data_IF_420556835147
#
_entry.id   IF_420556835147
#
_cell.length_a   1.000
_cell.length_b   1.000
_cell.length_c   1.000
_cell.angle_alpha   90.00
_cell.angle_beta   90.00
_cell.angle_gamma   90.00
#
_symmetry.space_group_name_H-M   'P 1'
#
loop_
_entity.id
_entity.type
_entity.pdbx_description
1 polymer ?
#
# COMPACT_ATOMS: atom_id res chain seq x y z
N UNK A 1 21.56 -20.99 -33.75
CA UNK A 1 19.94 -21.28 -33.30
C UNK A 1 19.56 -21.38 -31.81
N UNK A 2 20.01 -20.59 -31.20
CA UNK A 2 19.85 -20.63 -29.48
C UNK A 2 18.51 -21.39 -28.56
N UNK A 3 18.59 -22.56 -28.87
CA UNK A 3 17.09 -22.70 -28.08
C UNK A 3 16.50 -22.20 -26.88
N UNK A 4 15.77 -21.60 -26.80
CA UNK A 4 14.97 -21.07 -25.54
C UNK A 4 15.01 -22.36 -24.60
N UNK A 5 15.24 -22.33 -23.04
CA UNK A 5 14.90 -23.54 -21.79
C UNK A 5 13.19 -23.69 -21.77
N UNK A 6 13.47 -25.23 -22.14
CA UNK A 6 11.67 -25.49 -22.25
C UNK A 6 11.53 -25.55 -20.49
N UNK A 7 10.71 -24.08 -20.44
CA UNK A 7 9.97 -24.30 -19.06
C UNK A 7 9.43 -25.34 -18.63
N UNK A 8 9.54 -26.10 -17.78
CA UNK A 8 8.96 -27.16 -17.24
C UNK A 8 8.06 -26.79 -15.94
N UNK A 9 7.12 -26.47 -16.53
CA UNK A 9 5.90 -25.52 -15.94
C UNK A 9 5.07 -26.94 -14.99
N UNK A 10 5.24 -28.05 -14.69
CA UNK A 10 4.74 -29.67 -13.88
C UNK A 10 5.96 -29.96 -13.21
N UNK A 11 7.25 -29.67 -13.66
CA UNK A 11 7.93 -29.55 -12.50
C UNK A 11 8.61 -28.72 -11.26
N UNK A 12 8.07 -27.23 -11.78
CA UNK A 12 7.82 -26.51 -10.99
C UNK A 12 6.61 -26.59 -9.70
N UNK A 13 5.36 -26.81 -10.43
CA UNK A 13 4.41 -27.40 -10.06
C UNK A 13 4.73 -27.83 -8.68
N UNK A 14 5.21 -29.36 -9.08
CA UNK A 14 5.44 -30.41 -8.15
C UNK A 14 6.22 -29.74 -6.88
N UNK A 15 7.61 -29.10 -7.20
CA UNK A 15 8.88 -28.40 -6.78
C UNK A 15 7.73 -27.63 -5.09
N UNK A 16 6.90 -26.61 -6.00
CA UNK A 16 5.93 -25.90 -4.92
C UNK A 16 5.04 -26.94 -4.17
N UNK A 17 4.81 -27.63 -4.39
CA UNK A 17 3.44 -28.59 -3.81
C UNK A 17 4.58 -28.88 -2.71
N UNK A 18 5.52 -29.83 -2.95
CA UNK A 18 6.31 -30.37 -2.22
C UNK A 18 6.40 -29.31 -1.42
N UNK A 19 7.16 -27.98 -1.09
CA UNK A 19 7.55 -27.06 -0.82
C UNK A 19 6.23 -26.36 0.57
N UNK A 20 4.97 -26.36 0.19
CA UNK A 20 4.19 -25.94 0.70
C UNK A 20 3.33 -27.11 1.84
N UNK A 21 3.60 -28.71 1.43
CA UNK A 21 3.54 -29.57 2.06
C UNK A 21 4.74 -29.78 2.99
N UNK A 22 5.32 -29.83 2.95
CA UNK A 22 6.68 -29.40 3.63
C UNK A 22 6.77 -28.42 5.32
N UNK A 23 5.93 -27.71 4.79
CA UNK A 23 5.56 -26.18 5.55
C UNK A 23 4.53 -26.35 6.06
N UNK A 24 3.61 -27.19 5.71
CA UNK A 24 2.61 -27.86 6.30
C UNK A 24 2.27 -28.66 7.31
N UNK A 25 3.45 -29.48 7.36
CA UNK A 25 3.86 -30.59 8.37
C UNK A 25 4.65 -29.90 9.37
N UNK A 26 5.08 -28.76 9.27
CA UNK A 26 5.88 -27.72 10.24
C UNK A 26 4.63 -27.26 11.56
N UNK A 27 3.29 -26.97 11.10
CA UNK A 27 2.39 -26.65 11.71
C UNK A 27 0.98 -27.59 12.15
N UNK A 28 1.00 -28.84 11.41
CA UNK A 28 0.35 -29.88 11.95
C UNK A 28 0.06 -29.63 13.40
N UNK A 29 -1.08 -29.76 14.25
CA UNK A 29 -1.52 -29.38 15.12
C UNK A 29 -2.00 -28.00 15.65
N UNK A 30 -1.62 -27.33 14.90
CA UNK A 30 -1.67 -25.84 15.64
C UNK A 30 -2.86 -25.49 15.29
N UNK A 31 -4.15 -24.86 16.61
CA UNK A 31 -5.31 -24.86 16.94
C UNK A 31 -5.60 -23.41 15.54
N UNK A 32 -6.99 -23.80 15.36
CA UNK A 32 -7.32 -22.75 14.07
C UNK A 32 -7.05 -21.00 14.62
N UNK A 33 -7.40 -20.78 15.45
CA UNK A 33 -6.99 -19.16 16.28
C UNK A 33 -5.27 -18.73 15.74
N UNK A 34 -4.62 -19.65 16.73
CA UNK A 34 -3.25 -19.76 16.77
C UNK A 34 -2.67 -19.19 15.16
N UNK A 35 -2.83 -20.67 14.43
CA UNK A 35 -2.98 -20.71 12.81
C UNK A 35 -3.67 -19.06 12.58
N UNK A 36 -4.50 -18.18 13.21
CA UNK A 36 -5.33 -17.46 12.57
C UNK A 36 -3.65 -16.34 12.70
N UNK A 37 -3.10 -16.10 13.79
CA UNK A 37 -2.77 -15.03 14.49
C UNK A 37 -1.36 -15.47 14.16
N UNK A 38 -0.75 -16.45 13.39
CA UNK A 38 0.35 -16.62 13.00
C UNK A 38 0.47 -15.94 11.52
N UNK A 39 -0.34 -16.17 10.57
CA UNK A 39 -1.20 -15.69 9.78
C UNK A 39 -1.01 -14.43 9.45
N UNK A 40 -1.71 -13.92 10.37
CA UNK A 40 -1.85 -12.43 10.69
C UNK A 40 -0.57 -11.90 10.76
N UNK A 41 0.03 -12.21 11.55
CA UNK A 41 1.75 -12.34 11.73
C UNK A 41 2.01 -11.53 10.67
N UNK A 42 2.49 -12.73 9.88
CA UNK A 42 3.25 -12.65 8.27
C UNK A 42 2.83 -11.45 7.68
N UNK A 43 1.45 -11.67 7.61
CA UNK A 43 0.45 -10.78 6.29
C UNK A 43 0.66 -9.14 6.67
N UNK A 44 0.81 -8.86 8.24
CA UNK A 44 0.89 -7.57 8.57
C UNK A 44 2.50 -7.26 8.53
N UNK A 45 3.77 -8.08 8.23
CA UNK A 45 4.77 -7.96 8.13
C UNK A 45 5.53 -7.27 7.14
N UNK A 46 4.33 -7.24 5.70
CA UNK A 46 4.26 -6.96 4.49
C UNK A 46 3.94 -5.16 4.56
N UNK A 47 5.04 -4.10 3.92
CA UNK A 47 5.46 -3.00 3.96
C UNK A 47 3.99 -2.25 3.11
N UNK A 48 3.49 -3.10 2.31
CA UNK A 48 2.20 -2.68 1.52
C UNK A 48 0.96 -3.54 2.41
N UNK A 49 0.49 -3.74 3.51
CA UNK A 49 -0.41 -4.53 4.28
C UNK A 49 -1.21 -2.96 4.74
N UNK A 50 -2.66 -3.21 4.72
CA UNK A 50 -3.54 -2.14 4.30
C UNK A 50 -3.52 -1.39 3.37
N UNK A 51 -2.91 -1.58 2.16
CA UNK A 51 -2.67 -1.04 0.53
C UNK A 51 -3.64 -1.41 -0.20
N UNK A 52 -4.46 -0.96 -1.12
CA UNK A 52 -5.00 -1.19 -2.30
C UNK A 52 -3.90 -0.63 -3.24
N UNK A 53 -3.44 -2.08 -4.10
CA UNK A 53 -2.15 -1.95 -5.13
C UNK A 53 -3.31 -1.43 -6.28
N UNK A 54 -2.90 -0.76 -7.07
CA UNK A 54 -3.45 -0.49 -8.51
C UNK A 54 -1.94 0.04 -9.55
N UNK A 55 -2.45 -0.92 -10.88
CA UNK A 55 -1.45 -1.19 -11.55
C UNK A 55 -1.41 0.33 -12.32
N UNK A 56 -0.46 0.99 -12.62
CA UNK A 56 0.27 2.65 -13.14
C UNK A 56 1.30 2.15 -13.94
N UNK A 57 1.30 2.80 -15.42
CA UNK A 57 2.76 2.93 -15.67
C UNK A 57 3.19 4.61 -16.15
N UNK A 58 4.28 4.70 -15.50
CA UNK A 58 4.91 6.00 -14.69
C UNK A 58 4.95 6.62 -16.29
N UNK A 59 4.76 7.96 -16.50
CA UNK A 59 5.55 8.73 -17.39
C UNK A 59 6.72 9.37 -16.97
N UNK A 60 7.23 8.98 -15.86
CA UNK A 60 8.47 9.59 -15.08
C UNK A 60 9.87 8.83 -15.90
N UNK A 61 10.68 9.47 -16.27
CA UNK A 61 12.13 8.92 -17.05
C UNK A 61 13.01 8.31 -16.05
N UNK A 62 12.89 8.74 -15.02
CA UNK A 62 13.51 8.35 -14.09
C UNK A 62 13.22 6.98 -13.12
N UNK A 63 11.95 5.94 -13.32
CA UNK A 63 11.35 5.44 -12.96
C UNK A 63 11.09 4.17 -13.79
N UNK A 64 10.86 2.63 -13.31
CA UNK A 64 10.69 1.91 -14.33
C UNK A 64 8.92 2.17 -14.52
N UNK A 65 8.53 1.57 -16.08
CA UNK A 65 7.33 1.88 -16.75
C UNK A 65 6.11 1.59 -15.77
N UNK A 66 6.43 -0.08 -15.63
CA UNK A 66 5.42 -0.61 -15.24
C UNK A 66 5.53 -0.80 -13.40
N UNK A 67 4.40 -0.15 -12.63
CA UNK A 67 4.62 -0.05 -11.57
C UNK A 67 3.23 -0.12 -10.82
N UNK A 68 3.23 -0.73 -9.32
CA UNK A 68 1.99 -0.82 -8.81
C UNK A 68 1.78 0.52 -7.98
N UNK A 69 0.77 1.32 -7.81
CA UNK A 69 0.42 2.53 -6.75
C UNK A 69 -0.02 1.70 -5.51
N UNK A 70 0.56 1.80 -4.67
CA UNK A 70 0.07 1.30 -3.15
C UNK A 70 -0.63 2.69 -2.61
N UNK A 71 -2.40 2.60 -1.97
CA UNK A 71 -3.06 3.79 -1.41
C UNK A 71 -3.47 3.24 -0.33
N UNK A 72 -2.91 3.66 0.87
CA UNK A 72 -2.73 3.08 2.85
C UNK A 72 -3.22 3.91 3.21
N UNK A 73 -3.67 3.74 4.16
CA UNK A 73 -4.54 4.65 5.23
C UNK A 73 -3.23 5.70 5.52
N UNK A 74 -2.32 5.38 5.37
CA UNK A 74 -0.88 6.15 5.59
C UNK A 74 -0.31 7.54 5.14
N UNK A 75 -0.23 6.95 3.56
CA UNK A 75 0.57 7.27 2.74
C UNK A 75 0.21 6.69 1.20
N UNK A 76 0.38 7.31 0.31
CA UNK A 76 0.42 6.57 -0.89
C UNK A 76 2.09 6.01 -1.51
N UNK A 77 2.10 4.93 -1.54
CA UNK A 77 3.45 4.06 -2.20
C UNK A 77 4.07 3.86 -3.71
N UNK A 78 5.31 3.81 -4.25
CA UNK A 78 5.55 2.73 -5.42
C UNK A 78 6.17 1.68 -5.54
N UNK A 79 5.57 0.38 -6.10
CA UNK A 79 5.98 -0.35 -6.14
C UNK A 79 6.66 -1.18 -7.33
N UNK A 80 7.69 -1.75 -6.96
CA UNK A 80 7.90 -2.86 -8.81
C UNK A 80 6.96 -3.62 -8.08
N UNK A 81 6.31 -4.65 -9.62
CA UNK A 81 5.53 -5.69 -9.63
C UNK A 81 6.23 -6.93 -8.46
N UNK A 82 7.51 -7.15 -8.56
CA UNK A 82 7.83 -8.26 -7.74
C UNK A 82 8.58 -8.01 -6.58
N UNK A 83 8.02 -6.84 -5.72
CA UNK A 83 9.48 -5.79 -4.64
C UNK A 83 7.94 -5.96 -3.57
N UNK A 84 8.27 -6.31 -2.89
CA UNK A 84 7.54 -6.40 -1.11
C UNK A 84 7.88 -4.49 -0.56
N UNK A 85 9.38 -4.42 -1.02
CA UNK A 85 9.40 -3.01 -0.45
C UNK A 85 9.10 -1.56 -1.56
N UNK A 86 8.97 -0.26 -1.34
CA UNK A 86 8.02 0.21 -1.95
C UNK A 86 9.86 1.38 -2.60
N UNK A 87 9.38 1.15 -3.79
CA UNK A 87 10.54 2.63 -4.34
C UNK A 87 10.91 3.88 -4.24
N UNK A 88 9.42 4.24 -3.33
CA UNK A 88 8.90 5.80 -3.11
C UNK A 88 7.64 5.53 -2.23
N UNK A 89 8.13 6.51 -0.94
CA UNK A 89 6.68 7.18 -0.32
C UNK A 89 6.53 8.03 -0.13
N UNK A 90 5.10 8.27 -0.25
CA UNK A 90 4.73 9.78 0.27
C UNK A 90 3.82 9.89 1.07
N UNK A 91 3.69 10.34 2.13
CA UNK A 91 2.43 10.73 3.44
C UNK A 91 1.83 11.57 2.79
N UNK A 92 0.25 11.76 2.85
CA UNK A 92 -0.65 12.67 3.00
C UNK A 92 -0.46 13.81 3.39
N UNK A 93 0.50 14.14 4.40
CA UNK A 93 0.90 15.55 4.76
C UNK A 93 1.56 16.59 4.09
N UNK A 94 2.40 15.74 3.17
CA UNK A 94 3.56 16.05 1.76
C UNK A 94 2.44 16.32 0.56
N UNK A 95 1.42 15.63 0.76
CA UNK A 95 0.75 16.01 -0.92
C UNK A 95 0.63 17.44 -0.56
N UNK A 96 0.74 17.90 -1.71
CA UNK A 96 0.27 19.34 -1.88
C UNK A 96 -1.05 19.54 -2.69
N UNK A 97 -0.99 18.43 -4.14
CA UNK A 97 -2.24 18.12 -4.64
C UNK A 97 -2.10 17.06 -5.16
N UNK A 98 -3.80 16.21 -5.95
CA UNK A 98 -3.42 15.39 -6.53
C UNK A 98 -4.79 15.18 -7.42
N UNK A 99 -4.75 14.50 -8.81
CA UNK A 99 -5.70 14.46 -9.32
C UNK A 99 -5.73 13.62 -10.88
N UNK A 100 -6.60 14.27 -11.84
CA UNK A 100 -6.56 13.50 -13.12
C UNK A 100 -6.40 14.79 -14.18
N UNK A 101 -5.26 15.17 -14.59
CA UNK A 101 -4.70 16.29 -15.53
C UNK A 101 -5.87 16.16 -16.74
N UNK A 102 -5.44 14.41 -16.75
CA UNK A 102 -6.41 13.83 -18.28
C UNK A 102 -7.68 12.93 -18.04
N UNK A 103 -8.16 11.87 -18.50
CA UNK A 103 -9.45 11.35 -18.40
C UNK A 103 -8.47 10.14 -18.03
N UNK A 104 -7.45 9.19 -18.57
CA UNK A 104 -6.05 8.13 -18.09
C UNK A 104 -4.88 8.78 -17.27
N UNK A 105 -4.68 9.80 -17.07
CA UNK A 105 -3.76 10.19 -16.57
C UNK A 105 -3.82 10.75 -14.98
N UNK A 106 -2.57 10.29 -14.17
CA UNK A 106 -3.16 10.38 -12.29
C UNK A 106 -1.91 11.37 -12.38
N UNK A 107 -1.74 12.38 -11.31
CA UNK A 107 -0.75 13.11 -11.22
C UNK A 107 -1.10 13.55 -9.65
N UNK A 108 0.23 13.22 -8.68
CA UNK A 108 0.52 13.53 -7.25
C UNK A 108 1.76 14.67 -7.36
N UNK A 109 1.06 15.93 -6.66
CA UNK A 109 2.40 16.53 -6.11
C UNK A 109 3.11 16.94 -5.07
N UNK A 110 3.66 16.60 -4.61
CA UNK A 110 4.78 16.19 -3.31
C UNK A 110 5.77 17.33 -2.47
N UNK A 111 5.38 18.47 -1.84
CA UNK A 111 6.03 19.11 -1.26
C UNK A 111 7.81 18.93 -1.02
N UNK A 112 8.38 19.75 -1.96
CA UNK A 112 9.83 19.62 -2.23
C UNK A 112 10.68 18.50 -3.05
N UNK A 113 9.40 17.74 -3.79
CA UNK A 113 9.69 16.53 -5.35
C UNK A 113 9.17 17.32 -6.30
N UNK A 114 9.40 16.53 -7.15
CA UNK A 114 9.01 16.31 -8.82
C UNK A 114 7.75 15.86 -8.78
N UNK A 115 6.75 16.77 -9.51
CA UNK A 115 5.58 15.56 -9.53
C UNK A 115 5.44 14.52 -10.09
N UNK A 116 4.51 13.74 -9.29
CA UNK A 116 4.92 12.07 -10.43
C UNK A 116 3.55 11.75 -10.88
N UNK A 117 3.70 11.57 -12.15
CA UNK A 117 2.28 11.55 -13.19
C UNK A 117 2.23 9.84 -13.90
N UNK A 118 1.70 9.06 -14.03
CA UNK A 118 1.02 7.87 -14.17
C UNK A 118 -0.06 7.66 -15.30
N UNK A 119 -0.05 6.78 -15.98
CA UNK A 119 -1.33 6.70 -16.79
C UNK A 119 -1.94 5.06 -15.94
N UNK A 120 -3.30 5.33 -16.18
CA UNK A 120 -4.11 3.96 -15.22
C UNK A 120 -5.76 4.55 -16.43
N UNK A 121 -6.45 3.99 -15.71
CA UNK A 121 -7.91 3.36 -15.85
C UNK A 121 -8.19 3.30 -14.72
N UNK A 122 -7.67 3.52 -13.42
CA UNK A 122 -8.56 3.45 -12.12
C UNK A 122 -8.73 5.33 -11.51
N UNK A 123 -8.08 5.82 -12.46
CA UNK A 123 -8.19 7.16 -11.81
C UNK A 123 -9.10 7.47 -10.66
N UNK A 124 -10.28 7.37 -11.05
CA UNK A 124 -11.56 7.72 -10.02
C UNK A 124 -11.59 7.05 -8.87
N UNK A 125 -10.83 5.81 -9.00
CA UNK A 125 -11.10 4.66 -7.77
C UNK A 125 -9.91 5.33 -6.91
N UNK A 126 -8.33 5.27 -7.28
CA UNK A 126 -7.45 6.16 -6.72
C UNK A 126 -8.02 7.37 -5.70
N UNK A 127 -8.50 8.29 -7.08
CA UNK A 127 -8.74 9.86 -6.32
C UNK A 127 -9.77 9.72 -5.20
N UNK A 128 -11.09 8.35 -5.13
CA UNK A 128 -12.30 8.43 -4.19
C UNK A 128 -11.30 8.16 -3.31
N UNK A 129 -10.26 6.74 -2.97
CA UNK A 129 -9.89 6.23 -1.93
C UNK A 129 -9.24 7.37 -1.29
N UNK A 130 -7.78 7.99 -2.29
CA UNK A 130 -7.21 9.00 -0.95
C UNK A 130 -7.54 10.23 -0.80
N UNK A 131 -8.93 10.13 -0.67
CA UNK A 131 -9.74 11.41 -0.32
C UNK A 131 -10.94 10.91 0.62
N UNK A 132 -10.96 9.78 0.78
CA UNK A 132 -11.51 9.10 1.94
C UNK A 132 -10.75 8.71 3.03
N UNK A 133 -9.81 8.27 3.25
CA UNK A 133 -8.60 8.27 3.48
C UNK A 133 -8.02 9.81 4.19
N UNK A 134 -7.91 10.66 3.19
CA UNK A 134 -7.80 12.03 4.01
C UNK A 134 -8.40 12.53 4.61
N UNK A 135 -9.84 11.98 4.38
CA UNK A 135 -11.18 12.76 5.24
C UNK A 135 -11.42 12.22 6.24
N UNK A 136 -10.77 10.80 6.62
CA UNK A 136 -10.84 10.37 7.96
C UNK A 136 -9.62 10.98 8.73
N UNK A 137 -8.37 11.00 8.18
CA UNK A 137 -7.64 11.51 8.96
C UNK A 137 -8.06 12.52 9.71
N UNK A 138 -8.38 13.61 8.59
CA UNK A 138 -8.61 15.14 9.48
C UNK A 138 -9.59 15.02 10.46
N UNK A 139 -10.87 14.32 10.28
CA UNK A 139 -12.01 14.09 11.02
C UNK A 139 -11.81 13.60 12.49
N UNK A 140 -10.18 12.39 12.51
CA UNK A 140 -9.95 12.02 13.61
C UNK A 140 -8.89 12.58 14.22
N UNK A 141 -8.55 13.47 13.74
CA UNK A 141 -7.55 15.06 13.97
C UNK A 141 -8.41 15.68 15.05
N UNK A 142 -9.18 16.22 14.14
CA UNK A 142 -10.48 17.19 15.09
C UNK A 142 -10.75 16.63 16.20
N UNK A 143 -11.09 14.99 16.27
CA UNK A 143 -11.88 14.47 17.64
C UNK A 143 -10.68 14.89 18.61
N UNK A 144 -9.45 14.34 18.59
CA UNK A 144 -8.67 14.04 19.09
C UNK A 144 -8.17 15.91 19.59
N UNK A 145 -8.12 16.52 19.00
CA UNK A 145 -7.71 18.32 19.40
C UNK A 145 -9.50 18.25 20.20
N UNK A 146 -10.31 17.93 19.79
CA UNK A 146 -11.59 18.41 21.13
C UNK A 146 -11.50 17.83 22.31
N UNK A 147 -10.93 16.74 22.35
CA UNK A 147 -10.67 15.88 23.48
C UNK A 147 -10.04 16.64 24.94
N UNK A 148 -8.74 16.52 23.93
CA UNK A 148 -7.63 17.41 24.86
C UNK A 148 -8.01 19.09 24.78
N UNK A 149 -8.84 19.67 24.57
CA UNK A 149 -9.72 20.94 24.61
C UNK A 149 -10.27 20.63 26.30
N UNK A 150 -11.36 19.83 25.58
CA UNK A 150 -12.39 19.45 26.74
C UNK A 150 -11.40 18.85 28.26
N UNK A 151 -11.22 18.09 27.68
CA UNK A 151 -10.06 17.60 29.32
C UNK A 151 -8.54 18.57 29.86
N UNK A 152 -8.57 19.73 28.78
CA UNK A 152 -7.89 21.07 29.81
C UNK A 152 -8.28 22.00 30.20
N UNK A 153 -9.58 22.05 29.88
CA UNK A 153 -10.97 22.81 30.66
C UNK A 153 -11.40 22.12 32.31
N UNK A 154 -10.92 20.82 32.20
CA UNK A 154 -11.06 20.33 33.30
C UNK A 154 -10.51 20.23 34.01
N UNK A 155 -9.33 20.75 33.95
CA UNK A 155 -8.45 20.59 34.64
C UNK A 155 -7.70 22.31 35.26
N UNK A 156 -8.28 23.33 34.57
CA UNK A 156 -8.49 24.63 34.52
C UNK A 156 -8.62 25.37 35.73
N UNK A 157 -9.73 24.80 36.67
CA UNK A 157 -10.43 25.91 37.55
C UNK A 157 -9.96 25.22 38.71
N UNK A 158 -8.69 26.24 39.53
CA UNK A 158 -8.49 26.74 40.72
C UNK A 158 -9.59 27.60 41.75
N UNK A 159 -10.04 27.93 42.54
CA UNK A 159 -10.68 28.80 43.01
C UNK A 159 -9.93 29.37 43.17
#
# INVERSE_FOLDING_TARGET
MTEQPKYNIEEELSAIKSNVMTKWREIEGTLPDDAQMEYMSIVKNWHGFGSTMFNVTSKDPTMPKDLQLGVSFNNVALYRREETRPLATYNYEDILSFGAPQPSTYRIVVQGKNPVTFETEKVVEIAKLMKAYINEIVKNARRKSAVLRDSLYLIGDPN
#
